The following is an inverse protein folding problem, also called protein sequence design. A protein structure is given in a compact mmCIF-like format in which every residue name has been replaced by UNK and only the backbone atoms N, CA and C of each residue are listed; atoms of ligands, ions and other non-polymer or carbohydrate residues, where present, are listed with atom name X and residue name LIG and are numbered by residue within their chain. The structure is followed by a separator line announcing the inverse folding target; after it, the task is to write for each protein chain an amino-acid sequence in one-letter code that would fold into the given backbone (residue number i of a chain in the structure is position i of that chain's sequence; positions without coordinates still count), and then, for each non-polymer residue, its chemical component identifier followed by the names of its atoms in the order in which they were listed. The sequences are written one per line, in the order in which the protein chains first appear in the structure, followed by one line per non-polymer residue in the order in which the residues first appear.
data_IF_536439655716
#
_entry.id   IF_536439655716
#
_cell.length_a   1.000
_cell.length_b   1.000
_cell.length_c   1.000
_cell.angle_alpha   90.00
_cell.angle_beta   90.00
_cell.angle_gamma   90.00
#
_symmetry.space_group_name_H-M   'P 1'
#
loop_
_entity.id
_entity.type
_entity.pdbx_description
1 polymer ?
#
# COMPACT_ATOMS: atom_id res chain seq x y z
N UNK A 1 -17.76 0.48 4.44
CA UNK A 1 -16.46 -0.50 4.98
C UNK A 1 -15.42 0.24 6.01
N UNK A 2 -14.82 -0.59 6.35
CA UNK A 2 -13.71 -0.31 7.14
C UNK A 2 -12.47 0.26 5.85
N UNK A 3 -12.16 1.44 6.62
CA UNK A 3 -10.74 2.18 6.21
C UNK A 3 -9.60 1.52 6.97
N UNK A 4 -8.36 1.16 5.58
CA UNK A 4 -7.46 0.28 5.62
C UNK A 4 -6.37 1.57 6.95
N UNK A 5 -5.59 0.89 7.83
CA UNK A 5 -4.76 1.74 8.57
C UNK A 5 -3.29 1.44 8.20
N UNK A 6 -2.49 2.04 8.55
CA UNK A 6 -1.04 1.54 8.51
C UNK A 6 -0.87 0.40 9.11
N UNK A 7 -1.14 -0.02 10.34
CA UNK A 7 -1.08 -1.82 10.56
C UNK A 7 -1.53 -2.26 10.01
N UNK A 8 -2.86 -1.95 9.07
CA UNK A 8 -3.71 -2.79 8.45
C UNK A 8 -2.67 -2.99 7.52
N UNK A 9 -2.23 -2.19 6.69
CA UNK A 9 -1.24 -2.21 5.09
C UNK A 9 -0.37 -2.97 5.91
N UNK A 10 0.48 -2.78 7.19
CA UNK A 10 1.99 -3.65 6.88
C UNK A 10 1.32 -5.34 7.18
N UNK A 11 0.37 -5.86 7.45
CA UNK A 11 0.06 -7.45 7.98
C UNK A 11 -0.03 -7.50 6.13
N UNK A 12 -1.03 -6.60 5.38
CA UNK A 12 -1.21 -7.16 4.14
C UNK A 12 -0.20 -7.13 3.13
N UNK A 13 1.18 -6.38 3.11
CA UNK A 13 2.68 -6.41 2.77
C UNK A 13 3.32 -7.57 3.24
N UNK A 14 3.16 -8.16 4.31
CA UNK A 14 3.77 -9.16 4.75
C UNK A 14 3.22 -10.23 4.48
N UNK A 15 1.81 -10.10 3.81
CA UNK A 15 0.91 -11.56 3.44
C UNK A 15 1.34 -11.68 2.01
N UNK A 16 1.29 -10.43 1.46
CA UNK A 16 1.00 -10.59 -0.25
C UNK A 16 2.43 -10.54 -0.77
N UNK A 17 3.23 -10.36 0.34
CA UNK A 17 5.02 -9.82 -0.25
C UNK A 17 5.66 -9.86 0.28
N UNK A 18 5.68 -10.74 1.86
CA UNK A 18 6.78 -11.37 2.77
C UNK A 18 7.33 -10.42 3.15
N UNK A 19 7.24 -9.13 3.15
CA UNK A 19 8.08 -8.11 3.32
C UNK A 19 7.61 -7.70 4.89
N UNK A 20 8.74 -7.53 5.88
CA UNK A 20 8.23 -6.93 6.94
C UNK A 20 8.28 -5.40 7.57
N UNK A 21 9.13 -4.98 6.77
CA UNK A 21 9.91 -3.68 6.36
C UNK A 21 10.47 -3.27 4.67
N UNK A 22 10.39 -2.14 4.71
CA UNK A 22 10.77 -1.65 3.31
C UNK A 22 11.19 0.12 3.16
N UNK A 23 12.14 0.73 2.70
CA UNK A 23 11.96 1.91 2.72
C UNK A 23 11.70 2.75 1.82
N UNK A 24 10.21 2.43 1.13
CA UNK A 24 8.88 3.24 1.36
C UNK A 24 8.16 3.68 2.46
N UNK A 25 7.81 2.28 2.98
CA UNK A 25 7.12 2.04 4.41
C UNK A 25 6.72 3.54 5.38
N UNK A 26 7.79 4.36 5.05
CA UNK A 26 7.90 5.57 5.70
C UNK A 26 6.93 6.67 4.96
N UNK A 27 7.24 6.35 3.76
CA UNK A 27 6.27 7.14 2.92
C UNK A 27 4.98 7.23 2.57
N UNK A 28 4.29 5.24 2.96
CA UNK A 28 3.15 4.74 3.09
C UNK A 28 2.50 4.79 4.71
N UNK A 29 3.43 5.24 5.73
CA UNK A 29 2.91 5.64 7.01
C UNK A 29 2.47 7.46 6.78
N UNK A 30 3.26 8.17 5.91
CA UNK A 30 3.28 9.57 6.27
C UNK A 30 1.70 9.52 5.60
N UNK A 31 1.41 8.78 4.24
CA UNK A 31 -0.40 8.86 3.71
C UNK A 31 -0.79 8.75 4.50
N UNK A 32 -0.37 8.16 5.46
CA UNK A 32 -1.76 7.67 6.42
C UNK A 32 -2.14 8.57 7.51
N UNK A 33 -0.82 9.09 8.37
CA UNK A 33 -0.81 10.05 8.92
C UNK A 33 -1.19 11.17 8.29
N UNK A 34 -1.05 11.73 7.15
CA UNK A 34 -0.60 13.42 6.51
C UNK A 34 -2.15 13.10 5.91
N UNK A 35 -3.04 12.49 5.71
CA UNK A 35 -4.79 12.45 5.30
C UNK A 35 -5.41 11.41 5.68
N UNK A 36 -6.58 12.08 5.65
CA UNK A 36 -8.24 10.93 5.98
C UNK A 36 -8.43 10.20 4.39
N UNK A 37 -7.12 9.39 4.25
CA UNK A 37 -7.19 8.55 2.98
C UNK A 37 -7.92 7.33 2.88
N UNK A 38 -8.72 8.18 2.43
CA UNK A 38 -9.84 6.69 2.60
C UNK A 38 -10.18 5.44 1.42
N UNK A 39 -8.67 5.23 1.90
CA UNK A 39 -8.67 3.60 0.92
C UNK A 39 -9.24 2.10 2.18
N UNK A 40 -9.73 1.12 1.58
CA UNK A 40 -10.28 -0.01 1.78
C UNK A 40 -9.17 -0.58 2.03
N UNK A 41 -9.12 -1.29 2.91
CA UNK A 41 -7.98 -2.82 2.93
C UNK A 41 -8.51 -3.96 1.48
N UNK A 42 -9.15 -3.76 1.33
CA UNK A 42 -9.59 -4.43 -0.32
C UNK A 42 -9.12 -4.26 -1.27
N UNK A 43 -8.94 -2.28 -1.65
CA UNK A 43 -8.24 -1.42 -2.28
C UNK A 43 -6.52 -1.74 -1.72
N UNK A 44 -6.37 -2.07 -0.89
CA UNK A 44 -4.77 -1.65 -0.47
C UNK A 44 -4.23 -3.35 -1.01
N UNK A 45 -4.84 -3.99 -0.76
CA UNK A 45 -4.96 -5.78 -1.31
C UNK A 45 -4.58 -5.74 -3.00
N UNK A 46 -5.56 -5.31 -3.17
CA UNK A 46 -5.35 -5.25 -4.90
C UNK A 46 -3.67 -5.10 -5.00
N UNK A 47 -3.30 -3.94 -4.52
CA UNK A 47 -2.12 -3.17 -5.39
C UNK A 47 -1.11 -3.82 -4.77
N UNK A 48 -1.16 -4.20 -3.95
CA UNK A 48 0.35 -5.03 -3.46
C UNK A 48 0.08 -6.23 -3.91
N UNK A 49 -1.04 -7.75 -4.65
CA UNK A 49 -0.80 -8.50 -5.42
C UNK A 49 0.22 -8.17 -6.46
N UNK A 50 1.43 -9.36 -6.54
CA UNK A 50 1.90 -9.39 -8.01
C UNK A 50 1.36 -9.51 -8.86
N UNK A 51 1.03 -9.21 -9.95
CA UNK A 51 0.58 -9.49 -10.77
C UNK A 51 1.71 -9.66 -12.40
N UNK A 52 2.97 -9.95 -12.17
CA UNK A 52 3.87 -10.05 -12.72
C UNK A 52 5.19 -10.72 -12.77
N UNK A 53 5.93 -11.24 -13.15
CA UNK A 53 6.99 -11.84 -12.79
C UNK A 53 8.17 -11.05 -11.92
N UNK A 54 8.30 -9.44 -12.78
CA UNK A 54 9.43 -8.97 -12.37
C UNK A 54 8.86 -8.22 -10.99
N UNK A 55 7.49 -8.16 -10.25
CA UNK A 55 6.64 -7.77 -9.06
C UNK A 55 6.74 -9.19 -8.41
N UNK A 56 6.91 -10.37 -8.79
CA UNK A 56 7.32 -11.46 -7.71
C UNK A 56 9.22 -11.09 -7.86
N UNK A 57 9.68 -10.76 -8.05
CA UNK A 57 11.21 -10.71 -8.28
C UNK A 57 11.36 -9.53 -7.45
N UNK A 58 10.69 -8.73 -7.30
CA UNK A 58 11.05 -7.19 -7.19
C UNK A 58 9.81 -6.39 -6.06
N UNK A 59 9.58 -6.51 -4.92
CA UNK A 59 8.09 -6.05 -4.11
C UNK A 59 8.12 -4.22 -4.60
N UNK A 60 9.10 -3.68 -5.30
CA UNK A 60 9.11 -2.18 -5.11
C UNK A 60 7.79 -1.64 -5.72
N UNK A 61 7.55 -2.38 -7.17
CA UNK A 61 6.55 -1.82 -7.85
C UNK A 61 5.21 -2.07 -7.53
N UNK A 62 5.03 -3.15 -6.84
CA UNK A 62 3.73 -3.00 -5.26
C UNK A 62 3.34 -2.11 -4.59
N UNK A 63 4.55 -1.68 -3.69
CA UNK A 63 4.36 -0.18 -2.98
C UNK A 63 4.19 0.55 -3.57
N UNK A 64 5.09 0.96 -4.71
CA UNK A 64 4.65 2.02 -5.71
C UNK A 64 3.38 2.16 -6.20
N UNK A 65 2.67 1.29 -6.72
CA UNK A 65 1.22 1.71 -7.16
C UNK A 65 0.75 1.74 -5.72
N UNK A 66 0.38 1.13 -4.63
CA UNK A 66 0.17 1.56 -3.29
C UNK A 66 0.05 3.35 -2.87
N UNK A 67 1.03 3.19 -3.26
CA UNK A 67 1.73 4.75 -3.36
C UNK A 67 0.96 5.79 -3.92
N UNK A 68 0.95 5.48 -5.29
CA UNK A 68 0.33 6.32 -6.52
C UNK A 68 -1.01 6.30 -6.49
N UNK A 69 -2.23 5.53 -5.71
CA UNK A 69 -2.91 5.36 -5.56
C UNK A 69 -3.75 6.00 -4.38
N UNK A 70 -3.05 5.94 -3.12
CA UNK A 70 -3.09 6.69 -1.89
C UNK A 70 -2.87 8.05 -2.33
N UNK A 71 -2.17 8.67 -3.20
CA UNK A 71 -1.68 10.15 -3.78
C UNK A 71 -2.70 10.75 -4.26
N UNK A 72 -3.28 9.58 -5.26
CA UNK A 72 -4.25 10.14 -6.68
C UNK A 72 -5.98 10.27 -5.68
N UNK A 73 -6.53 9.32 -4.34
CA UNK A 73 -7.49 9.35 -3.78
C UNK A 73 -7.09 10.50 -3.20
N UNK A 74 -6.29 11.22 -2.42
CA UNK A 74 -5.93 12.45 -1.60
C UNK A 74 -6.33 13.54 -2.72
N UNK A 75 -6.11 13.30 -3.89
CA UNK A 75 -6.22 14.75 -4.58
C UNK A 75 -7.64 14.69 -5.06
N UNK A 76 -8.27 13.97 -4.71
CA UNK A 76 -9.44 14.21 -5.52
C UNK A 76 -10.37 14.61 -4.34
N UNK A 77 -9.81 14.73 -3.25
CA UNK A 77 -10.53 15.72 -2.21
C UNK A 77 -9.71 17.31 -2.41
#
# INVERSE_FOLDING_TARGET
MSYCTYEGFTVLAKNFLNLEDHILFDEVKKLFENGRVEVTRADVAERLMPRTSHEKDNRTPCLEKVIEFMKREKRKR
#
